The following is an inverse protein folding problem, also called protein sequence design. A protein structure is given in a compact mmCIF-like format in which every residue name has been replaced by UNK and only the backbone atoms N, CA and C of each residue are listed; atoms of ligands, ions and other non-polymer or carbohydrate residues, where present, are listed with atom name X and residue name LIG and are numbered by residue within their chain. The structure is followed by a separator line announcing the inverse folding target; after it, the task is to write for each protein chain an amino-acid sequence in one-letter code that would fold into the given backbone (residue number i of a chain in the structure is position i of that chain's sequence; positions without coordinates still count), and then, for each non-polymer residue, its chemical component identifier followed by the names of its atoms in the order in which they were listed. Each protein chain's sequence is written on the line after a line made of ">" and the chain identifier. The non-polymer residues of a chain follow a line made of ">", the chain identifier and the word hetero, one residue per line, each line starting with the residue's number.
data_IF_412055097095
#
_entry.id   IF_412055097095
#
_cell.length_a   1.000
_cell.length_b   1.000
_cell.length_c   1.000
_cell.angle_alpha   90.00
_cell.angle_beta   90.00
_cell.angle_gamma   90.00
#
_symmetry.space_group_name_H-M   'P 1'
#
loop_
_entity.id
_entity.type
_entity.pdbx_description
1 polymer ?
#
# COMPACT_ATOMS: atom_id res chain seq x y z
N UNK A 1 -24.83 18.85 -0.40
CA UNK A 1 -23.78 17.35 -0.59
C UNK A 1 -24.88 16.47 -1.29
N UNK A 2 -24.49 15.80 -1.67
CA UNK A 2 -25.24 14.17 -2.75
C UNK A 2 -25.39 13.32 -1.41
N UNK A 3 -26.42 13.01 -0.43
CA UNK A 3 -26.67 11.88 0.17
C UNK A 3 -25.69 10.65 -0.53
N UNK A 4 -24.38 10.03 0.01
CA UNK A 4 -24.17 8.77 -0.53
C UNK A 4 -25.15 7.80 -0.79
N UNK A 5 -25.33 7.31 -1.66
CA UNK A 5 -26.44 6.01 -2.10
C UNK A 5 -25.48 4.82 -1.93
N UNK A 6 -25.63 4.45 -1.12
CA UNK A 6 -24.90 2.85 -0.91
C UNK A 6 -25.47 2.37 -1.42
N UNK A 7 -25.23 1.57 -2.84
CA UNK A 7 -25.54 1.03 -3.37
C UNK A 7 -25.42 -0.71 -3.26
N UNK A 8 -26.27 -0.79 -3.79
CA UNK A 8 -26.83 -2.56 -3.91
C UNK A 8 -26.25 -3.63 -3.25
N UNK A 9 -26.83 -4.94 -1.99
CA UNK A 9 -26.36 -5.31 -1.31
C UNK A 9 -25.08 -6.18 -2.56
N UNK A 10 -23.66 -5.91 -1.61
CA UNK A 10 -22.32 -6.60 -2.38
C UNK A 10 -22.97 -7.87 -2.91
N UNK A 11 -22.59 -7.94 -4.27
CA UNK A 11 -22.81 -9.57 -5.31
C UNK A 11 -21.86 -10.07 -4.89
N UNK A 12 -21.73 -11.62 -3.59
CA UNK A 12 -21.34 -12.20 -3.20
C UNK A 12 -20.27 -13.12 -4.50
N UNK A 13 -19.28 -12.86 -4.82
CA UNK A 13 -19.18 -13.18 -5.93
C UNK A 13 -17.80 -14.74 -5.62
N UNK A 14 -18.16 -15.93 -5.43
CA UNK A 14 -17.53 -17.01 -5.36
C UNK A 14 -16.43 -17.43 -6.24
N UNK A 15 -15.54 -16.09 -6.67
CA UNK A 15 -14.34 -15.83 -7.20
C UNK A 15 -13.38 -16.14 -6.90
N UNK A 16 -12.59 -18.12 -7.10
CA UNK A 16 -11.77 -18.00 -6.01
C UNK A 16 -10.08 -17.91 -7.29
N UNK A 17 -9.49 -17.04 -6.93
CA UNK A 17 -8.29 -16.55 -7.49
C UNK A 17 -7.31 -18.44 -7.70
N UNK A 18 -7.13 -18.96 -8.75
CA UNK A 18 -6.68 -20.28 -8.90
C UNK A 18 -5.00 -19.89 -8.83
N UNK A 19 -4.67 -19.72 -7.77
CA UNK A 19 -3.71 -19.31 -6.95
C UNK A 19 -3.24 -20.54 -5.91
N UNK A 20 -1.63 -20.49 -5.50
CA UNK A 20 -1.61 -21.24 -3.96
C UNK A 20 -1.17 -19.86 -3.71
N UNK A 21 -1.53 -19.69 -2.32
CA UNK A 21 -1.20 -19.10 -1.06
C UNK A 21 -1.06 -17.63 -1.66
N UNK A 22 -2.74 -17.04 -2.24
CA UNK A 22 -2.15 -15.62 -2.88
C UNK A 22 -1.82 -14.58 -1.84
N UNK A 23 -1.06 -13.55 -2.39
CA UNK A 23 -0.31 -12.84 -1.32
C UNK A 23 -0.40 -11.34 -1.72
N UNK A 24 0.41 -10.76 -2.60
CA UNK A 24 -0.48 -9.12 -2.84
C UNK A 24 -1.56 -8.68 -4.18
N UNK A 25 -2.60 -8.38 -4.17
CA UNK A 25 -3.18 -7.61 -4.87
C UNK A 25 -2.84 -6.27 -5.19
N UNK A 26 -2.29 -6.07 -6.82
CA UNK A 26 -1.76 -4.67 -6.78
C UNK A 26 -2.81 -3.95 -8.01
N UNK A 27 -3.58 -3.09 -7.93
CA UNK A 27 -4.39 -2.08 -8.53
C UNK A 27 -3.56 -0.99 -8.70
N UNK A 28 -3.40 -1.40 -10.18
CA UNK A 28 -3.05 -0.09 -11.09
C UNK A 28 -3.33 0.21 -12.19
N UNK A 29 -3.46 1.41 -12.31
CA UNK A 29 -4.59 1.80 -14.23
C UNK A 29 -5.92 1.01 -14.13
N UNK A 30 -6.12 0.27 -15.76
CA UNK A 30 -6.94 -0.38 -15.69
C UNK A 30 -7.05 -1.90 -15.23
N UNK A 31 -5.30 -2.53 -14.47
CA UNK A 31 -5.07 -3.96 -14.48
C UNK A 31 -5.30 -3.82 -12.54
N UNK A 32 -6.17 -5.13 -12.31
CA UNK A 32 -6.09 -6.02 -11.19
C UNK A 32 -4.73 -6.97 -10.83
N UNK A 33 -4.42 -7.35 -10.66
CA UNK A 33 -2.81 -8.23 -10.65
C UNK A 33 -2.25 -8.77 -9.28
N UNK A 34 -3.02 -10.00 -8.89
CA UNK A 34 -2.79 -11.02 -7.50
C UNK A 34 -1.57 -11.19 -7.99
N UNK A 35 -0.67 -12.01 -7.25
CA UNK A 35 0.65 -12.52 -7.19
C UNK A 35 0.60 -14.02 -6.28
N UNK A 36 0.57 -14.78 -6.72
CA UNK A 36 0.55 -16.16 -5.51
C UNK A 36 1.82 -16.23 -5.40
N UNK A 37 1.90 -16.49 -3.91
CA UNK A 37 2.94 -16.79 -3.57
C UNK A 37 3.92 -17.99 -3.62
N UNK A 38 2.72 -19.18 -3.72
CA UNK A 38 3.08 -20.39 -2.95
C UNK A 38 3.21 -20.87 -4.54
N UNK A 39 2.99 -20.84 -5.63
CA UNK A 39 3.14 -20.86 -7.20
C UNK A 39 3.80 -19.84 -8.15
N UNK A 40 4.03 -18.81 -7.77
CA UNK A 40 4.97 -17.94 -8.77
C UNK A 40 3.80 -17.46 -9.40
N UNK A 41 2.51 -17.53 -9.41
CA UNK A 41 1.69 -17.43 -10.40
C UNK A 41 1.49 -15.20 -10.51
N UNK A 42 1.48 -15.13 -11.65
CA UNK A 42 0.90 -13.07 -12.01
C UNK A 42 -0.04 -13.56 -12.73
N UNK A 43 -1.46 -13.15 -12.13
CA UNK A 43 -2.62 -13.02 -12.61
C UNK A 43 -3.03 -11.84 -13.15
N UNK A 44 -3.16 -11.75 -14.59
CA UNK A 44 -3.55 -10.13 -14.51
C UNK A 44 -4.63 -10.18 -15.30
N UNK A 45 -5.79 -9.20 -14.45
CA UNK A 45 -7.36 -9.03 -14.79
C UNK A 45 -7.24 -7.51 -16.00
N UNK A 46 -8.13 -7.32 -16.21
CA UNK A 46 -9.03 -5.86 -16.63
C UNK A 46 -9.88 -5.70 -15.29
N UNK A 47 -9.42 -4.29 -14.99
CA UNK A 47 -10.64 -4.52 -14.01
C UNK A 47 -12.10 -3.90 -13.69
N UNK A 48 -12.69 -3.67 -15.40
CA UNK A 48 -13.65 -3.94 -15.87
C UNK A 48 -14.40 -4.82 -16.16
N UNK A 49 -13.65 -5.77 -16.46
CA UNK A 49 -13.78 -6.92 -16.36
C UNK A 49 -15.14 -7.72 -15.42
N UNK A 50 -14.63 -6.92 -14.10
CA UNK A 50 -14.77 -7.84 -12.85
C UNK A 50 -16.76 -7.73 -13.36
N UNK A 51 -17.17 -6.58 -13.54
CA UNK A 51 -18.77 -6.20 -14.00
C UNK A 51 -19.37 -7.74 -14.17
N UNK A 52 -18.90 -8.21 -14.98
CA UNK A 52 -19.85 -9.34 -15.77
C UNK A 52 -19.63 -10.70 -15.00
N UNK A 53 -18.66 -10.86 -13.81
CA UNK A 53 -17.95 -11.93 -13.33
C UNK A 53 -17.01 -12.27 -13.18
N UNK A 54 -16.56 -13.26 -12.55
CA UNK A 54 -15.19 -13.43 -12.74
C UNK A 54 -14.90 -13.35 -14.06
N UNK A 55 -13.71 -12.78 -14.92
CA UNK A 55 -12.76 -12.94 -15.93
C UNK A 55 -11.75 -13.43 -15.94
N UNK A 56 -11.39 -14.08 -16.71
CA UNK A 56 -9.80 -15.13 -16.95
C UNK A 56 -9.21 -14.37 -17.11
N UNK A 57 -8.12 -14.63 -16.28
CA UNK A 57 -7.04 -13.96 -15.85
C UNK A 57 -5.54 -14.04 -17.70
N UNK A 58 -4.93 -13.42 -17.78
CA UNK A 58 -4.00 -13.23 -18.28
C UNK A 58 -2.97 -14.15 -17.21
N UNK A 59 -2.35 -15.25 -17.45
CA UNK A 59 -1.24 -15.68 -16.52
C UNK A 59 0.24 -15.79 -17.16
N UNK A 60 1.08 -15.18 -16.06
CA UNK A 60 2.33 -14.99 -16.04
C UNK A 60 3.11 -15.80 -14.81
N UNK A 61 4.16 -16.56 -14.94
CA UNK A 61 4.85 -17.62 -13.77
C UNK A 61 6.43 -16.15 -13.58
N UNK A 62 6.44 -16.43 -12.58
CA UNK A 62 8.09 -16.53 -12.29
C UNK A 62 8.99 -17.23 -12.14
N UNK A 63 10.17 -17.28 -12.10
CA UNK A 63 11.19 -18.32 -12.31
C UNK A 63 11.17 -19.23 -10.68
N UNK A 64 10.96 -18.42 -9.62
CA UNK A 64 11.01 -18.91 -8.46
C UNK A 64 9.80 -18.51 -7.63
N UNK A 65 8.84 -19.34 -7.01
CA UNK A 65 8.04 -19.21 -6.12
C UNK A 65 8.30 -17.76 -4.83
N UNK A 66 7.97 -16.92 -4.78
CA UNK A 66 8.40 -16.35 -3.32
C UNK A 66 7.21 -15.39 -2.73
N UNK A 67 7.22 -14.71 -1.58
CA UNK A 67 6.16 -13.43 -0.84
C UNK A 67 6.94 -12.10 -1.75
N UNK A 68 5.91 -12.03 -3.04
CA UNK A 68 6.05 -10.65 -4.08
C UNK A 68 4.93 -10.20 -4.44
N UNK A 69 5.57 -9.06 -5.39
CA UNK A 69 4.38 -7.99 -6.07
C UNK A 69 4.62 -7.87 -7.22
N UNK A 70 3.41 -7.63 -8.49
CA UNK A 70 3.62 -7.24 -9.36
C UNK A 70 2.94 -6.44 -9.85
N UNK A 71 3.33 -5.41 -10.85
CA UNK A 71 2.41 -4.36 -11.46
C UNK A 71 2.48 -4.61 -12.87
N UNK A 72 1.30 -4.43 -13.49
CA UNK A 72 1.16 -3.80 -14.80
C UNK A 72 1.00 -2.38 -15.16
N UNK A 73 2.30 -2.21 -15.96
CA UNK A 73 2.40 -0.32 -16.20
C UNK A 73 1.72 -0.10 -17.64
N UNK A 74 1.22 1.00 -17.84
CA UNK A 74 0.52 1.50 -19.05
C UNK A 74 0.66 1.42 -20.58
N UNK A 75 2.19 0.87 -20.85
CA UNK A 75 2.91 0.43 -21.61
C UNK A 75 3.03 -1.32 -22.37
N UNK A 76 2.41 -1.84 -21.40
CA UNK A 76 2.21 -3.33 -21.60
C UNK A 76 3.08 -4.12 -20.76
N UNK A 77 4.11 -3.33 -20.58
CA UNK A 77 5.02 -4.30 -19.85
C UNK A 77 4.38 -4.81 -18.62
N UNK A 78 5.25 -5.65 -17.18
CA UNK A 78 5.07 -5.85 -16.24
C UNK A 78 6.46 -6.16 -15.52
N UNK A 79 6.13 -5.10 -14.55
CA UNK A 79 7.41 -4.88 -13.06
C UNK A 79 6.45 -6.33 -12.48
N UNK A 80 8.13 -7.10 -11.42
CA UNK A 80 7.78 -7.93 -10.27
C UNK A 80 9.06 -8.09 -9.95
N UNK A 81 8.51 -8.52 -8.67
CA UNK A 81 9.60 -8.89 -7.38
C UNK A 81 10.61 -10.40 -7.97
N UNK A 82 11.62 -9.59 -7.40
CA UNK A 82 12.98 -11.45 -7.64
C UNK A 82 12.63 -11.57 -6.38
N UNK A 83 13.31 -13.09 -6.08
CA UNK A 83 13.05 -14.00 -4.59
C UNK A 83 12.98 -15.32 -4.93
N UNK A 84 13.20 -15.88 -3.77
CA UNK A 84 13.32 -17.39 -3.68
C UNK A 84 12.51 -17.44 -2.89
N UNK A 85 11.44 -18.38 -2.01
CA UNK A 85 11.11 -18.88 -1.23
C UNK A 85 11.61 -17.90 0.45
N UNK A 86 13.17 -18.29 0.30
CA UNK A 86 14.50 -17.76 1.81
C UNK A 86 14.53 -15.80 1.36
N UNK A 87 14.82 -15.55 0.28
CA UNK A 87 15.06 -14.50 0.06
C UNK A 87 15.09 -13.63 -1.06
N UNK A 88 15.11 -12.78 -0.75
CA UNK A 88 14.31 -11.58 -2.02
C UNK A 88 14.99 -10.61 -2.28
N UNK A 89 15.52 -10.26 -3.38
CA UNK A 89 16.65 -9.42 -4.12
C UNK A 89 16.30 -8.21 -4.90
N UNK A 90 15.20 -8.22 -5.06
CA UNK A 90 14.95 -7.19 -6.45
C UNK A 90 13.76 -7.20 -7.12
N UNK A 91 14.05 -6.54 -8.15
CA UNK A 91 13.21 -6.49 -8.98
C UNK A 91 13.33 -6.90 -10.76
N UNK A 92 12.26 -7.17 -11.82
CA UNK A 92 12.54 -6.73 -12.91
C UNK A 92 11.38 -6.21 -13.81
N UNK A 93 11.64 -6.04 -14.80
CA UNK A 93 10.54 -5.44 -15.82
C UNK A 93 10.91 -6.25 -17.40
N UNK A 94 9.84 -7.08 -17.41
CA UNK A 94 9.40 -7.93 -18.67
C UNK A 94 8.45 -7.03 -19.60
N UNK A 95 8.90 -6.89 -21.24
CA UNK A 95 7.82 -6.72 -22.13
C UNK A 95 6.86 -7.48 -22.28
N UNK A 96 6.17 -7.37 -23.19
CA UNK A 96 4.47 -8.17 -23.69
C UNK A 96 5.11 -9.48 -24.12
N UNK A 97 6.08 -9.76 -24.29
CA UNK A 97 6.77 -10.69 -25.08
C UNK A 97 7.48 -12.03 -24.05
N UNK A 98 7.82 -10.85 -23.02
CA UNK A 98 8.67 -11.72 -21.89
C UNK A 98 9.86 -11.33 -21.57
N UNK A 99 10.10 -10.56 -22.21
CA UNK A 99 11.86 -10.55 -22.49
C UNK A 99 11.95 -9.47 -21.53
N UNK A 100 12.87 -9.33 -20.49
CA UNK A 100 13.24 -8.58 -19.84
C UNK A 100 13.94 -7.10 -20.38
N UNK A 101 13.80 -6.00 -19.68
CA UNK A 101 14.14 -5.29 -20.21
C UNK A 101 14.97 -4.20 -19.25
N UNK A 102 14.74 -4.69 -17.81
CA UNK A 102 15.47 -3.97 -16.58
C UNK A 102 14.88 -4.56 -15.90
N UNK A 103 16.32 -4.63 -14.88
CA UNK A 103 16.39 -5.65 -13.67
C UNK A 103 17.23 -4.71 -12.34
N UNK A 104 17.17 -4.99 -11.61
CA UNK A 104 17.99 -4.47 -10.08
C UNK A 104 17.79 -5.80 -8.92
N UNK A 105 19.14 -5.96 -8.25
CA UNK A 105 19.06 -7.11 -7.28
C UNK A 105 19.41 -5.63 -6.24
N UNK A 106 19.32 -4.45 -6.10
CA UNK A 106 19.94 -3.99 -5.00
C UNK A 106 18.40 -3.13 -3.90
N UNK A 107 17.86 -4.44 -3.79
CA UNK A 107 16.51 -4.20 -2.89
C UNK A 107 16.30 -5.52 -1.97
N UNK A 108 17.47 -5.59 -1.02
CA UNK A 108 17.13 -6.75 0.23
C UNK A 108 15.46 -6.40 0.72
N UNK A 109 15.16 -8.14 0.82
CA UNK A 109 14.34 -8.03 1.55
C UNK A 109 12.46 -7.66 0.56
N UNK A 110 12.79 -7.12 -0.86
CA UNK A 110 11.64 -6.48 -1.16
C UNK A 110 10.55 -6.74 -0.72
N UNK A 111 10.06 -5.55 -0.63
CA UNK A 111 8.29 -5.73 0.18
C UNK A 111 7.47 -4.46 -0.28
N UNK A 112 6.14 -5.00 -0.72
CA UNK A 112 5.31 -4.11 -1.04
C UNK A 112 5.42 -3.33 -2.32
N UNK A 113 4.70 -2.22 -2.86
CA UNK A 113 4.70 -1.50 -3.74
C UNK A 113 3.74 -0.14 -3.98
N UNK A 114 4.15 0.96 -4.25
CA UNK A 114 3.14 2.17 -4.30
C UNK A 114 3.50 2.61 -5.79
N UNK A 115 2.31 3.43 -6.09
CA UNK A 115 2.61 4.27 -7.74
C UNK A 115 2.60 5.53 -7.03
N UNK A 116 4.07 6.16 -7.90
CA UNK A 116 3.59 7.92 -7.79
C UNK A 116 3.20 8.44 -8.99
N UNK A 117 3.04 9.87 -9.12
CA UNK A 117 2.46 10.64 -10.28
C UNK A 117 3.37 10.00 -11.74
N UNK A 118 3.38 10.61 -12.71
CA UNK A 118 4.11 9.86 -13.68
C UNK A 118 4.29 8.27 -13.79
N UNK A 119 3.85 7.32 -13.07
CA UNK A 119 3.97 6.09 -13.17
C UNK A 119 5.41 5.87 -12.78
N UNK A 120 5.84 6.40 -11.63
CA UNK A 120 7.23 5.97 -10.69
C UNK A 120 6.67 4.69 -10.12
N UNK A 121 6.79 3.86 -9.84
CA UNK A 121 7.02 2.64 -9.00
C UNK A 121 8.43 2.48 -7.92
N UNK A 122 7.22 2.68 -6.86
CA UNK A 122 8.27 2.46 -5.66
C UNK A 122 7.95 0.87 -5.04
N UNK A 123 9.18 0.66 -4.70
CA UNK A 123 9.60 -1.02 -4.38
C UNK A 123 10.08 -0.78 -2.39
N UNK A 124 9.70 -1.19 -1.85
CA UNK A 124 10.24 -1.25 -0.47
C UNK A 124 11.30 -2.12 -0.33
N UNK A 125 12.20 -1.65 0.54
CA UNK A 125 13.39 -2.97 0.75
C UNK A 125 13.84 -2.39 2.09
N UNK A 126 14.77 -3.50 3.03
CA UNK A 126 15.60 -3.40 4.23
C UNK A 126 16.20 -2.17 4.45
N UNK A 127 16.70 -1.57 3.48
CA UNK A 127 17.45 -0.84 3.16
C UNK A 127 17.25 0.90 2.51
N UNK A 128 15.64 1.02 2.33
CA UNK A 128 15.55 1.92 1.68
C UNK A 128 14.41 1.92 1.00
N UNK A 129 14.14 2.25 -0.12
CA UNK A 129 13.22 2.25 -1.47
C UNK A 129 14.23 2.20 -2.54
N UNK A 130 13.74 1.14 -3.73
CA UNK A 130 13.96 0.67 -5.21
C UNK A 130 12.37 1.50 -5.79
N UNK A 131 13.11 2.24 -6.65
CA UNK A 131 12.16 3.13 -7.70
C UNK A 131 12.53 2.81 -8.97
N UNK A 132 11.57 2.42 -9.82
CA UNK A 132 10.98 2.49 -11.33
C UNK A 132 10.91 3.44 -11.99
N UNK A 133 11.14 4.29 -12.80
CA UNK A 133 10.94 5.51 -13.56
C UNK A 133 12.38 5.80 -14.79
N UNK A 134 11.18 5.92 -15.81
CA UNK A 134 11.98 6.46 -17.22
C UNK A 134 12.76 4.93 -17.77
N UNK A 135 12.13 3.73 -17.31
CA UNK A 135 12.68 2.49 -17.47
C UNK A 135 14.09 2.18 -17.19
N UNK A 136 14.13 2.72 -16.02
CA UNK A 136 15.03 2.27 -15.33
C UNK A 136 15.10 2.36 -13.60
N UNK A 137 15.83 1.25 -13.15
CA UNK A 137 16.13 0.98 -11.80
C UNK A 137 16.93 2.00 -10.56
N UNK A 138 16.48 3.20 -9.79
CA UNK A 138 17.30 4.01 -9.25
C UNK A 138 16.88 3.69 -7.81
N UNK A 139 17.76 3.39 -7.04
CA UNK A 139 17.99 2.99 -5.77
C UNK A 139 18.42 3.97 -4.88
N UNK A 140 17.71 4.20 -4.06
CA UNK A 140 17.49 5.46 -2.88
C UNK A 140 17.85 4.65 -1.13
N UNK A 141 18.91 5.04 -0.75
CA UNK A 141 19.35 5.00 0.66
C UNK A 141 18.62 5.13 1.85
N UNK A 142 18.11 4.33 2.49
CA UNK A 142 17.86 4.54 3.67
C UNK A 142 18.79 5.23 4.81
N UNK A 143 18.73 6.44 5.75
CA UNK A 143 19.74 7.07 6.39
C UNK A 143 20.16 6.19 7.77
N UNK A 144 19.25 4.96 7.88
CA UNK A 144 19.93 4.15 9.14
C UNK A 144 20.75 2.81 8.20
N UNK A 145 21.25 1.88 8.55
CA UNK A 145 22.04 0.97 8.12
C UNK A 145 20.67 -0.18 7.51
N UNK A 146 20.18 -0.45 8.73
CA UNK A 146 18.62 -1.40 8.33
C UNK A 146 17.22 -0.17 8.68
N UNK A 147 17.14 0.32 7.66
CA UNK A 147 15.55 1.04 7.46
C UNK A 147 14.61 1.01 6.65
N UNK A 148 14.13 -0.11 6.84
CA UNK A 148 13.34 -0.98 6.42
C UNK A 148 11.84 -0.53 5.93
N UNK A 149 11.65 -0.24 4.58
CA UNK A 149 9.89 0.17 4.12
C UNK A 149 9.46 -0.92 3.78
N UNK A 150 8.65 -1.62 4.59
CA UNK A 150 8.19 -2.70 4.19
C UNK A 150 6.05 -2.45 3.25
N UNK A 151 5.83 -1.08 4.11
CA UNK A 151 4.37 -0.86 3.48
C UNK A 151 4.56 1.12 2.94
N UNK A 152 4.34 0.78 1.61
CA UNK A 152 3.86 2.05 1.11
C UNK A 152 2.48 2.83 0.63
N UNK A 153 2.45 3.99 0.56
CA UNK A 153 1.09 4.57 0.14
C UNK A 153 1.52 5.62 -1.03
N UNK A 154 1.19 5.79 -2.15
CA UNK A 154 1.27 6.15 -3.49
C UNK A 154 -0.15 7.23 -3.61
N UNK A 155 0.14 8.22 -5.15
CA UNK A 155 -0.64 9.08 -5.23
C UNK A 155 -0.17 9.12 -6.97
N UNK A 156 -1.36 9.37 -7.77
CA UNK A 156 -1.17 9.84 -9.03
C UNK A 156 -0.90 11.22 -9.11
N UNK A 157 -1.60 12.09 -8.19
CA UNK A 157 -1.48 13.52 -8.05
C UNK A 157 0.48 14.01 -7.16
N UNK A 158 1.10 12.72 -6.70
CA UNK A 158 2.11 13.70 -5.99
C UNK A 158 3.37 12.63 -6.70
N UNK A 159 4.48 13.52 -6.55
CA UNK A 159 5.37 12.83 -6.73
C UNK A 159 6.39 12.12 -5.29
N UNK A 160 5.45 11.94 -4.42
CA UNK A 160 6.18 11.86 -3.18
C UNK A 160 5.53 10.04 -3.21
N UNK A 161 5.89 9.47 -2.37
CA UNK A 161 5.73 8.23 -2.04
C UNK A 161 5.66 8.42 -0.17
N UNK A 162 4.87 8.12 0.46
CA UNK A 162 4.56 7.89 1.80
C UNK A 162 4.70 6.63 2.16
N UNK A 163 5.65 6.04 3.29
CA UNK A 163 6.31 4.09 3.41
C UNK A 163 6.42 4.67 4.91
N UNK A 164 6.26 3.13 5.49
CA UNK A 164 6.45 2.89 6.77
C UNK A 164 8.09 3.20 7.06
N UNK A 165 8.44 2.96 8.36
CA UNK A 165 10.10 3.03 8.44
C UNK A 165 10.72 2.92 9.83
N UNK A 166 11.03 1.27 9.57
CA UNK A 166 11.66 0.38 10.67
C UNK A 166 12.73 0.68 10.83
N UNK A 167 13.74 0.04 11.95
CA UNK A 167 15.41 0.63 12.61
C UNK A 167 15.70 -1.08 13.00
N UNK A 168 14.80 -1.58 13.77
CA UNK A 168 15.36 -2.81 14.78
C UNK A 168 14.64 -3.97 13.47
N UNK A 169 15.84 -4.72 12.86
CA UNK A 169 15.87 -5.80 12.49
C UNK A 169 15.03 -7.59 13.82
N UNK A 170 15.78 -6.70 14.59
CA UNK A 170 15.30 -8.13 15.56
C UNK A 170 14.15 -8.11 16.23
N UNK A 171 13.14 -7.04 16.27
CA UNK A 171 11.91 -6.22 16.84
C UNK A 171 11.07 -7.96 16.47
N UNK A 172 10.12 -8.65 17.59
CA UNK A 172 9.07 -9.10 16.64
C UNK A 172 7.81 -8.05 16.61
N UNK A 173 7.76 -7.37 16.84
CA UNK A 173 6.75 -6.02 16.72
C UNK A 173 7.88 -4.74 16.91
N UNK A 174 8.23 -4.09 15.70
CA UNK A 174 8.46 -3.11 15.54
C UNK A 174 7.46 -2.18 15.86
N UNK A 175 7.34 -1.22 16.57
CA UNK A 175 5.73 -0.06 16.73
C UNK A 175 6.97 1.24 16.17
N UNK A 176 7.34 1.60 15.06
CA UNK A 176 7.35 2.75 14.41
C UNK A 176 6.81 3.65 14.64
N UNK A 177 7.71 5.13 15.01
CA UNK A 177 7.03 6.40 15.68
C UNK A 177 7.65 7.45 14.56
N UNK A 178 7.98 6.85 13.15
CA UNK A 178 8.21 8.06 12.21
C UNK A 178 8.26 6.91 10.67
N UNK A 179 7.56 8.09 9.82
CA UNK A 179 7.70 7.84 8.39
C UNK A 179 8.18 7.89 7.77
N UNK A 180 8.73 7.47 6.04
CA UNK A 180 9.55 7.69 5.56
C UNK A 180 8.46 8.78 4.28
N UNK A 181 9.15 9.84 3.84
CA UNK A 181 8.95 10.61 2.68
C UNK A 181 9.79 10.79 1.80
N UNK A 182 9.33 9.95 0.27
CA UNK A 182 10.37 9.70 -0.50
C UNK A 182 9.76 10.73 -1.81
N UNK A 183 10.95 11.80 -2.13
CA UNK A 183 10.84 12.47 -3.26
C UNK A 183 11.18 12.07 -4.50
N UNK A 184 10.31 11.32 -5.53
CA UNK A 184 10.62 10.50 -6.62
C UNK A 184 11.35 10.89 -7.71
N UNK A 185 11.36 12.71 -7.54
CA UNK A 185 11.75 13.54 -8.81
C UNK A 185 13.40 13.81 -8.49
N UNK A 186 13.51 14.01 -6.71
CA UNK A 186 14.83 14.40 -6.61
C UNK A 186 15.68 13.03 -5.94
N UNK A 187 15.41 12.06 -5.82
CA UNK A 187 15.57 10.70 -5.24
C UNK A 187 15.84 11.24 -3.35
N UNK A 188 15.06 12.01 -2.70
CA UNK A 188 15.57 12.40 -1.59
C UNK A 188 14.31 11.61 -0.71
N UNK A 189 14.67 11.23 0.41
CA UNK A 189 14.07 10.57 1.55
C UNK A 189 14.31 10.89 2.41
N UNK A 190 12.85 11.56 3.17
CA UNK A 190 13.28 12.44 4.53
C UNK A 190 12.40 11.98 5.68
N UNK A 191 12.14 11.34 6.40
CA UNK A 191 11.68 10.70 7.69
C UNK A 191 10.94 12.23 8.31
N UNK A 192 9.38 11.55 8.74
CA UNK A 192 9.00 12.33 9.77
C UNK A 192 8.36 11.57 10.99
N UNK A 193 8.50 12.77 11.95
CA UNK A 193 8.16 11.81 13.51
C UNK A 193 6.77 12.51 13.58
N UNK A 194 6.03 10.94 14.11
CA UNK A 194 5.13 11.29 14.04
C UNK A 194 4.37 11.50 16.04
N UNK A 195 5.57 11.40 17.01
CA UNK A 195 5.41 11.38 17.97
C UNK A 195 3.94 9.95 18.83
N UNK A 196 3.79 9.20 18.17
CA UNK A 196 3.32 7.73 18.25
C UNK A 196 3.40 7.14 17.45
N UNK A 197 3.31 5.78 17.86
CA UNK A 197 3.13 4.81 16.89
C UNK A 197 2.14 4.13 16.21
N UNK A 198 2.11 3.58 15.34
CA UNK A 198 1.54 3.31 14.06
C UNK A 198 1.09 1.79 13.53
N UNK A 199 0.54 1.44 12.85
CA UNK A 199 0.38 -0.06 12.40
C UNK A 199 0.93 -0.16 10.56
N UNK A 200 0.83 -1.01 10.13
CA UNK A 200 1.20 -1.15 8.42
C UNK A 200 -0.21 -1.26 7.84
N UNK A 201 -1.43 -0.96 8.52
CA UNK A 201 -2.57 -0.78 7.92
C UNK A 201 -3.02 0.94 8.04
N UNK A 202 -2.28 1.55 8.55
CA UNK A 202 -2.17 3.33 9.52
C UNK A 202 -2.01 4.17 8.15
N UNK A 203 -1.49 3.54 6.60
CA UNK A 203 -0.88 4.43 5.54
C UNK A 203 -1.99 4.67 4.56
N UNK A 204 -2.42 5.98 4.79
CA UNK A 204 -3.30 6.57 2.86
C UNK A 204 -2.48 7.87 2.62
N UNK A 205 -3.46 8.29 1.21
CA UNK A 205 -2.81 9.51 0.85
C UNK A 205 -4.31 10.33 0.40
N UNK A 206 -4.11 11.69 0.84
CA UNK A 206 -5.45 12.70 0.67
C UNK A 206 -5.20 13.28 -0.38
N UNK A 207 -6.22 13.66 -1.19
CA UNK A 207 -6.73 14.11 -2.45
C UNK A 207 -5.28 15.11 -3.10
N UNK A 208 -5.24 15.84 -2.51
CA UNK A 208 -3.89 16.65 -3.07
C UNK A 208 -2.36 15.76 -3.11
N UNK A 209 -2.65 14.88 -2.55
CA UNK A 209 -1.21 13.82 -2.50
C UNK A 209 -0.40 14.26 -1.03
N UNK A 210 -1.30 14.56 0.00
CA UNK A 210 -0.89 14.69 1.30
C UNK A 210 -0.47 13.18 2.11
N UNK A 211 -0.01 12.57 2.75
CA UNK A 211 0.58 11.71 3.56
C UNK A 211 -0.85 11.56 4.69
N UNK A 212 -1.69 10.66 5.01
CA UNK A 212 -2.38 10.16 6.23
C UNK A 212 -1.96 9.09 6.87
N UNK A 213 -2.18 9.30 8.28
CA UNK A 213 -1.54 8.44 9.25
C UNK A 213 -2.40 8.36 9.74
N UNK A 214 -2.69 6.66 10.82
CA UNK A 214 -3.85 6.84 11.99
C UNK A 214 -2.56 6.30 12.47
N UNK A 215 -2.20 6.77 13.57
CA UNK A 215 -1.54 6.74 15.27
C UNK A 215 -2.05 6.09 16.04
N UNK A 216 -0.83 5.47 17.00
CA UNK A 216 -2.16 4.21 18.09
C UNK A 216 -2.64 5.21 19.21
N UNK A 217 -2.54 6.91 19.16
CA UNK A 217 -2.97 7.58 20.31
C UNK A 217 -4.51 8.10 19.60
N UNK A 218 -4.59 7.37 18.81
CA UNK A 218 -6.03 7.46 17.86
C UNK A 218 -6.28 9.15 16.67
N UNK A 219 -5.03 9.08 16.64
CA UNK A 219 -5.68 10.74 15.69
C UNK A 219 -5.03 10.30 14.26
N UNK A 220 -5.67 10.76 13.23
CA UNK A 220 -5.11 11.06 11.65
C UNK A 220 -4.22 12.41 12.14
N UNK A 221 -3.23 12.03 11.72
CA UNK A 221 -2.06 13.17 11.04
C UNK A 221 -2.23 13.29 9.49
N UNK A 222 -1.83 14.79 8.96
CA UNK A 222 -2.05 14.76 7.72
C UNK A 222 -0.52 15.17 7.63
N UNK A 223 0.14 14.81 6.67
CA UNK A 223 1.46 15.12 6.46
C UNK A 223 1.78 16.13 5.11
N UNK A 224 2.43 16.81 4.88
CA UNK A 224 3.12 18.00 3.67
C UNK A 224 4.38 17.30 3.31
N UNK A 225 3.96 16.43 2.09
CA UNK A 225 5.15 15.34 1.48
C UNK A 225 6.19 16.48 1.20
N UNK A 226 6.17 17.79 0.63
CA UNK A 226 6.74 18.76 0.06
C UNK A 226 7.68 19.27 1.46
N UNK A 227 7.24 19.49 2.67
CA UNK A 227 8.44 19.72 3.75
C UNK A 227 8.57 19.18 4.44
N UNK A 228 7.91 17.19 4.74
CA UNK A 228 8.09 16.46 5.06
C UNK A 228 7.51 16.81 6.34
N UNK A 229 6.97 17.44 7.18
CA UNK A 229 6.14 17.27 8.22
C UNK A 229 4.76 17.62 8.77
N UNK A 230 4.14 16.86 9.70
CA UNK A 230 2.56 16.89 10.13
C UNK A 230 2.15 18.67 10.05
N UNK A 231 1.24 18.64 9.27
CA UNK A 231 0.53 19.73 9.28
C UNK A 231 -0.65 19.63 10.26
N UNK A 232 -1.72 18.76 10.02
CA UNK A 232 -2.36 18.64 11.23
C UNK A 232 -2.63 17.42 11.63
N UNK A 233 -3.92 17.65 12.68
CA UNK A 233 -3.94 16.42 13.65
C UNK A 233 -5.57 16.02 14.12
N UNK A 234 -6.10 15.49 13.83
CA UNK A 234 -7.65 14.96 14.05
C UNK A 234 -7.54 13.81 14.76
N UNK A 235 -8.34 13.88 15.67
CA UNK A 235 -8.79 12.91 17.15
C UNK A 235 -9.62 12.00 16.38
N UNK A 236 -10.61 11.01 15.83
CA UNK A 236 -10.94 10.01 15.87
C UNK A 236 -11.64 8.44 16.53
N UNK A 237 -10.36 7.79 17.10
CA UNK A 237 -10.74 7.03 17.91
C UNK A 237 -9.88 7.28 18.98
N UNK A 238 -10.12 6.08 20.14
CA UNK A 238 -9.68 6.21 21.45
C UNK A 238 -7.94 5.58 21.29
N UNK A 239 -7.31 5.88 22.06
CA UNK A 239 -5.52 5.14 21.98
C UNK A 239 -5.89 3.88 21.96
N UNK A 240 -5.34 3.08 20.93
CA UNK A 240 -5.13 1.32 20.82
C UNK A 240 -3.57 1.01 20.86
N UNK A 241 -3.18 -0.12 20.65
CA UNK A 241 -2.40 -0.87 20.78
C UNK A 241 -2.36 -1.85 19.60
N UNK A 242 -1.09 -1.87 19.49
CA UNK A 242 -0.93 -2.87 17.90
C UNK A 242 -0.77 -4.03 18.64
N UNK A 243 -1.73 -5.52 18.20
CA UNK A 243 -1.38 -6.89 18.36
C UNK A 243 -0.29 -6.89 17.78
N UNK A 244 0.48 -7.91 18.09
CA UNK A 244 1.99 -8.60 17.97
C UNK A 244 1.15 -9.72 16.69
N UNK A 245 0.11 -10.33 16.96
CA UNK A 245 -0.57 -11.05 15.94
C UNK A 245 -1.04 -10.58 14.49
N UNK A 246 -0.30 -10.83 13.42
CA UNK A 246 -1.00 -9.51 12.22
C UNK A 246 -2.13 -9.62 11.60
N UNK A 247 -2.58 -11.19 12.07
CA UNK A 247 -4.03 -11.73 11.39
C UNK A 247 -5.01 -10.95 12.77
N UNK A 248 -4.85 -10.72 13.63
CA UNK A 248 -5.97 -9.77 14.74
C UNK A 248 -6.45 -8.70 14.31
N UNK A 249 -7.27 -7.98 14.38
CA UNK A 249 -8.28 -6.84 14.16
C UNK A 249 -7.95 -5.82 14.72
N UNK A 250 -7.37 -4.56 14.08
CA UNK A 250 -6.69 -3.66 14.52
C UNK A 250 -7.19 -1.94 13.75
N UNK A 251 -7.59 -1.19 14.50
CA UNK A 251 -7.89 -0.01 13.43
C UNK A 251 -7.15 -0.05 12.18
N UNK A 252 -7.90 0.02 10.75
CA UNK A 252 -7.38 0.53 9.51
C UNK A 252 -8.06 1.89 9.16
N UNK A 253 -6.69 2.18 8.50
CA UNK A 253 -6.97 3.29 7.86
C UNK A 253 -7.77 3.58 6.05
N UNK A 254 -8.41 3.57 5.66
CA UNK A 254 -8.52 3.77 4.22
C UNK A 254 -9.18 5.10 3.61
N UNK A 255 -8.39 5.55 2.52
CA UNK A 255 -8.80 7.32 2.08
C UNK A 255 -9.42 6.71 0.35
N UNK A 256 -10.05 8.06 0.28
CA UNK A 256 -10.85 7.54 -0.87
C UNK A 256 -11.30 9.48 -1.11
N UNK A 257 -11.10 9.84 -1.94
CA UNK A 257 -10.97 11.01 -2.74
C UNK A 257 -10.43 12.03 -1.41
N UNK A 258 -11.46 12.74 -1.04
CA UNK A 258 -11.33 14.08 0.55
C UNK A 258 -11.67 13.42 1.56
N UNK A 259 -11.56 11.85 1.07
CA UNK A 259 -13.03 11.12 2.60
C UNK A 259 -11.56 10.28 3.24
N UNK A 260 -11.66 10.21 4.83
CA UNK A 260 -11.27 9.07 5.54
C UNK A 260 -11.58 8.39 6.29
N UNK A 261 -11.90 7.17 5.83
CA UNK A 261 -12.47 5.57 6.79
C UNK A 261 -11.66 4.94 7.37
N UNK A 262 -12.09 5.15 9.15
CA UNK A 262 -11.17 4.73 10.25
C UNK A 262 -12.11 3.51 10.80
N UNK A 263 -11.93 2.08 10.76
CA UNK A 263 -12.03 1.18 11.50
C UNK A 263 -11.54 1.44 13.16
N UNK A 264 -12.67 1.01 13.77
CA UNK A 264 -12.50 0.26 14.90
C UNK A 264 -12.89 -1.06 15.41
N UNK A 265 -11.95 -1.56 15.69
CA UNK A 265 -12.79 -3.00 16.14
C UNK A 265 -12.99 -2.86 17.16
N UNK A 266 -12.77 -2.53 18.15
CA UNK A 266 -12.97 -2.58 19.33
C UNK A 266 -14.63 -2.27 20.00
N UNK A 267 -14.84 -1.33 19.56
CA UNK A 267 -16.39 -0.16 19.17
C UNK A 267 -17.05 -1.04 18.13
N UNK A 268 -16.26 -1.55 17.03
CA UNK A 268 -17.15 -2.27 16.03
C UNK A 268 -17.83 -1.25 14.79
N UNK A 269 -16.58 -0.37 15.03
CA UNK A 269 -17.32 1.04 14.51
C UNK A 269 -16.35 1.28 13.01
N UNK A 270 -16.95 2.01 12.37
CA UNK A 270 -16.35 3.25 11.17
C UNK A 270 -16.94 4.28 11.33
N UNK A 271 -15.51 5.17 11.31
CA UNK A 271 -15.63 6.79 11.71
C UNK A 271 -15.41 7.16 10.14
N UNK A 272 -16.29 8.16 9.56
CA UNK A 272 -16.21 8.67 8.19
C UNK A 272 -15.88 10.05 7.83
N UNK A 273 -14.52 10.34 7.81
CA UNK A 273 -13.99 11.97 8.11
C UNK A 273 -13.86 12.98 6.61
N UNK A 274 -14.09 13.97 6.76
CA UNK A 274 -13.71 14.53 5.85
C UNK A 274 -12.02 15.25 6.44
N UNK A 275 -10.93 15.36 5.15
CA UNK A 275 -10.07 15.52 5.05
C UNK A 275 -9.70 17.07 5.57
N UNK A 276 -10.23 17.32 4.72
CA UNK A 276 -10.08 18.94 5.04
C UNK A 276 -9.94 19.72 6.13
N UNK A 277 -11.21 19.36 6.84
CA UNK A 277 -11.84 19.93 7.95
C UNK A 277 -11.49 19.38 9.58
N UNK A 278 -11.40 18.08 9.08
CA UNK A 278 -10.88 16.92 10.28
C UNK A 278 -12.38 16.53 10.89
N UNK A 279 -13.83 16.80 10.36
CA UNK A 279 -15.16 16.50 10.95
C UNK A 279 -15.46 15.03 10.57
N UNK A 280 -16.27 14.77 11.89
CA UNK A 280 -16.61 13.44 11.63
C UNK A 280 -17.58 13.43 11.02
N UNK A 281 -18.16 12.85 9.66
CA UNK A 281 -19.31 13.25 9.22
C UNK A 281 -20.55 12.11 9.35
N UNK A 282 -19.92 10.91 9.65
CA UNK A 282 -20.81 10.05 9.99
C UNK A 282 -20.09 8.74 10.77
N UNK A 283 -20.50 7.96 11.61
CA UNK A 283 -20.42 6.81 12.46
C UNK A 283 -21.83 5.80 12.01
N UNK A 284 -20.84 4.48 11.48
CA UNK A 284 -21.27 3.33 11.04
C UNK A 284 -20.95 2.00 12.22
N UNK A 285 -22.05 1.84 13.00
CA UNK A 285 -22.08 0.21 14.17
C UNK A 285 -21.95 -0.76 12.74
N UNK A 286 -21.40 -1.75 13.16
CA UNK A 286 -20.93 -2.97 12.25
C UNK A 286 -21.85 -4.31 12.78
N UNK A 287 -22.20 -5.02 12.88
CA UNK A 287 -22.16 -6.80 13.16
C UNK A 287 -21.69 -7.34 13.97
N UNK A 288 -19.99 -7.15 13.37
CA UNK A 288 -18.61 -8.05 13.46
C UNK A 288 -18.10 -6.64 13.59
N UNK A 289 -16.55 -7.10 14.48
CA UNK A 289 -15.29 -6.21 14.62
C UNK A 289 -15.26 -6.28 13.00
N UNK A 290 -14.36 -5.27 12.69
CA UNK A 290 -14.15 -4.86 11.36
C UNK A 290 -12.25 -5.80 11.17
N UNK A 291 -11.63 -5.88 9.92
CA UNK A 291 -10.67 -6.35 10.26
C UNK A 291 -9.52 -5.66 9.38
N UNK A 292 -10.17 -5.58 8.00
CA UNK A 292 -9.52 -4.96 6.68
C UNK A 292 -10.64 -3.54 6.24
N UNK A 293 -10.64 -2.78 5.70
CA UNK A 293 -11.43 -1.91 4.48
C UNK A 293 -10.04 -2.05 2.92
N UNK A 294 -11.24 -1.71 2.27
CA UNK A 294 -10.66 -1.22 1.03
C UNK A 294 -11.95 -1.22 0.53
N UNK A 295 -11.91 -0.17 -1.16
CA UNK A 295 -13.13 0.66 -1.56
C UNK A 295 -12.88 0.70 -3.05
N UNK A 296 -13.76 0.51 -3.89
CA UNK A 296 -13.30 0.63 -5.31
C UNK A 296 -13.72 2.38 -5.88
N UNK A 297 -13.09 2.74 -6.92
CA UNK A 297 -13.48 3.97 -7.43
C UNK A 297 -14.65 3.72 -8.04
N UNK A 298 -16.34 3.92 -8.50
CA UNK A 298 -16.76 4.02 -9.43
C UNK A 298 -16.75 4.84 -10.31
#
# INVERSE_FOLDING_TARGET
>A
PPTPSYAADPQHTDTVSDTDLPGHDVNHGEATVPFGDGDGKIQTFDTEDFSDGAPKPQVTEVDEPHHGVAVKLADGSMLHTVGTEDERSGAKVVDSSGKEIASSDECPGVHGEAAAKDEVIALGCEDGILLYKDGKFEKIDAPDSFGRIGNQSGSDESQYILGDYKVDEDAELERPERVSVTDTKSGKLSLVALDASYSFRSLGRGPDGEGVVLTTDGNLKIIDPATASVTEEYPVIDEWEEPVEWQKARPTLFVQGEVAYVSDPEEKTIHILDLESGEVMAEETLPHAPNELTGVTG
#
